data_IF_749605875771
#
_entry.id   IF_749605875771
#
_cell.length_a   1.000
_cell.length_b   1.000
_cell.length_c   1.000
_cell.angle_alpha   90.00
_cell.angle_beta   90.00
_cell.angle_gamma   90.00
#
_symmetry.space_group_name_H-M   'P 1'
#
loop_
_entity.id
_entity.type
_entity.pdbx_description
1 polymer ?
#
# COMPACT_ATOMS: atom_id res chain seq x y z
N UNK A 1 -6.92 4.25 31.92
CA UNK A 1 -6.97 4.67 30.48
C UNK A 1 -7.33 4.36 29.64
N UNK A 2 -7.99 4.26 28.73
CA UNK A 2 -8.26 3.95 27.59
C UNK A 2 -7.71 5.20 26.60
N UNK A 3 -6.60 4.80 25.51
CA UNK A 3 -5.83 5.45 24.35
C UNK A 3 -7.37 5.80 23.65
N UNK A 4 -7.17 7.57 23.09
CA UNK A 4 -8.06 8.38 22.98
C UNK A 4 -8.30 7.29 21.34
N UNK A 5 -9.57 6.89 20.79
CA UNK A 5 -9.52 6.02 19.01
C UNK A 5 -9.16 7.89 17.94
N UNK A 6 -8.20 7.80 17.32
CA UNK A 6 -7.43 8.32 16.72
C UNK A 6 -8.85 8.85 15.83
N UNK A 7 -9.27 10.26 15.65
CA UNK A 7 -10.02 10.44 14.71
C UNK A 7 -9.91 10.26 13.16
N UNK A 8 -10.39 8.87 12.79
CA UNK A 8 -10.62 8.64 11.18
C UNK A 8 -10.98 9.41 10.39
N UNK A 9 -11.98 10.53 10.85
CA UNK A 9 -12.39 11.52 9.74
C UNK A 9 -11.95 11.86 8.90
N UNK A 10 -10.21 12.09 9.23
CA UNK A 10 -9.29 12.74 7.62
C UNK A 10 -9.19 11.49 6.77
N UNK A 11 -9.02 10.10 7.23
CA UNK A 11 -8.38 9.15 6.62
C UNK A 11 -9.63 8.63 5.81
N UNK A 12 -10.61 9.18 4.96
CA UNK A 12 -11.86 8.96 4.16
C UNK A 12 -11.02 8.77 2.68
N UNK A 13 -11.57 8.16 1.80
CA UNK A 13 -11.34 8.04 0.36
C UNK A 13 -11.78 9.71 -0.18
N UNK A 14 -10.52 10.00 -0.61
CA UNK A 14 -10.98 12.04 -1.46
C UNK A 14 -12.28 11.09 -2.51
N UNK A 15 -12.98 12.37 -2.83
CA UNK A 15 -14.11 12.53 -3.67
C UNK A 15 -13.61 12.03 -5.18
N UNK A 16 -12.55 12.36 -5.58
CA UNK A 16 -11.63 11.82 -7.02
C UNK A 16 -11.64 10.39 -7.24
N UNK A 17 -11.50 9.84 -5.78
CA UNK A 17 -10.98 8.42 -5.70
C UNK A 17 -12.66 7.83 -5.94
N UNK A 18 -13.41 8.30 -5.16
CA UNK A 18 -15.23 7.69 -5.40
C UNK A 18 -15.26 8.08 -6.67
N UNK A 19 -15.36 9.18 -7.55
CA UNK A 19 -15.75 9.25 -8.44
C UNK A 19 -14.95 8.72 -9.59
N UNK A 20 -13.66 8.10 -9.64
CA UNK A 20 -12.75 7.16 -10.41
C UNK A 20 -12.94 6.04 -10.22
N UNK A 21 -13.52 5.79 -9.31
CA UNK A 21 -14.45 3.82 -8.88
C UNK A 21 -15.28 3.88 -9.62
N UNK A 22 -16.66 4.71 -9.63
CA UNK A 22 -17.86 5.29 -10.12
C UNK A 22 -17.65 4.84 -11.90
N UNK A 23 -16.31 5.53 -12.26
CA UNK A 23 -16.20 6.11 -13.25
C UNK A 23 -16.20 4.71 -14.16
N UNK A 24 -15.14 4.04 -13.40
CA UNK A 24 -14.84 2.11 -13.71
C UNK A 24 -15.41 1.62 -14.18
N UNK A 25 -16.40 1.50 -12.81
CA UNK A 25 -17.79 0.98 -12.68
C UNK A 25 -18.58 0.60 -13.85
N UNK A 26 -18.67 1.75 -13.84
CA UNK A 26 -19.96 2.01 -15.42
C UNK A 26 -19.44 2.59 -16.53
N UNK A 27 -17.98 2.80 -16.64
CA UNK A 27 -18.17 2.57 -18.58
C UNK A 27 -16.89 2.20 -18.83
N UNK A 28 -16.29 1.30 -17.75
CA UNK A 28 -15.00 -0.29 -18.11
C UNK A 28 -15.54 -1.46 -17.30
N UNK A 29 -16.64 -2.03 -17.43
CA UNK A 29 -17.52 -2.98 -16.38
C UNK A 29 -16.65 -4.15 -16.28
N UNK A 30 -16.26 -4.68 -17.81
CA UNK A 30 -14.75 -5.61 -18.01
C UNK A 30 -13.93 -5.55 -18.06
N UNK A 31 -13.60 -4.60 -17.83
CA UNK A 31 -11.71 -4.07 -17.25
C UNK A 31 -12.27 -4.46 -15.99
N UNK A 32 -12.80 -3.85 -15.33
CA UNK A 32 -13.07 -3.75 -13.38
C UNK A 32 -13.04 -5.18 -13.30
N UNK A 33 -14.08 -5.90 -13.94
CA UNK A 33 -14.90 -7.56 -13.20
C UNK A 33 -13.12 -8.01 -13.71
N UNK A 34 -12.38 -8.09 -14.56
CA UNK A 34 -11.48 -8.86 -14.57
C UNK A 34 -10.12 -8.38 -13.71
N UNK A 35 -9.42 -6.99 -13.28
CA UNK A 35 -8.94 -6.72 -12.17
C UNK A 35 -9.12 -7.52 -10.88
N UNK A 36 -10.64 -7.07 -10.94
CA UNK A 36 -11.21 -7.55 -9.35
C UNK A 36 -11.28 -8.93 -9.39
N UNK A 37 -11.32 -9.98 -10.43
CA UNK A 37 -10.93 -11.47 -10.06
C UNK A 37 -9.11 -11.56 -10.07
N UNK A 38 -8.45 -10.55 -10.37
CA UNK A 38 -7.15 -10.78 -9.77
C UNK A 38 -6.78 -10.38 -7.94
N UNK A 39 -7.99 -9.70 -7.64
CA UNK A 39 -7.76 -9.44 -6.22
C UNK A 39 -7.69 -10.76 -5.34
N UNK A 40 -8.35 -11.66 -5.68
CA UNK A 40 -8.66 -12.47 -5.07
C UNK A 40 -7.89 -13.92 -5.35
N UNK A 41 -6.75 -13.98 -6.33
CA UNK A 41 -6.04 -15.00 -7.00
C UNK A 41 -4.87 -14.95 -5.78
N UNK A 42 -5.06 -16.67 -5.75
CA UNK A 42 -4.00 -17.25 -4.79
C UNK A 42 -2.56 -17.51 -5.48
N UNK A 43 -2.65 -17.08 -6.80
CA UNK A 43 -0.89 -17.51 -7.60
C UNK A 43 -0.34 -16.24 -7.11
N UNK A 44 -1.62 -14.78 -7.46
CA UNK A 44 -0.61 -13.98 -7.47
C UNK A 44 -0.22 -13.35 -6.15
N UNK A 45 -0.44 -14.42 -5.00
CA UNK A 45 -0.17 -14.07 -3.41
C UNK A 45 1.22 -14.70 -3.83
N UNK A 46 1.06 -15.68 -4.23
CA UNK A 46 2.08 -16.70 -3.59
C UNK A 46 3.66 -16.39 -4.81
N UNK A 47 3.14 -15.54 -5.86
CA UNK A 47 4.14 -15.15 -6.58
C UNK A 47 4.99 -13.83 -5.62
N UNK A 48 3.86 -12.98 -5.25
CA UNK A 48 4.42 -11.50 -4.22
C UNK A 48 5.21 -12.50 -3.50
N UNK A 49 4.92 -13.77 -2.25
CA UNK A 49 5.85 -14.01 -1.59
C UNK A 49 7.04 -14.23 -2.07
N UNK A 50 6.86 -15.59 -2.96
CA UNK A 50 7.99 -15.97 -3.52
C UNK A 50 8.99 -14.70 -4.20
N UNK A 51 8.38 -13.76 -4.48
CA UNK A 51 9.53 -12.43 -4.70
C UNK A 51 10.15 -11.83 -3.49
N UNK A 52 9.11 -12.02 -2.82
CA UNK A 52 9.50 -10.90 -0.96
C UNK A 52 10.78 -11.67 -0.13
N UNK A 53 10.61 -13.06 -0.70
CA UNK A 53 11.60 -14.02 -0.07
C UNK A 53 12.68 -13.84 -0.87
N UNK A 54 12.94 -13.35 -2.22
CA UNK A 54 13.86 -13.46 -3.10
C UNK A 54 14.91 -12.50 -3.07
N UNK A 55 14.03 -11.70 -3.11
CA UNK A 55 14.38 -9.87 -3.31
C UNK A 55 14.85 -9.05 -2.08
N UNK A 56 14.12 -9.73 -1.01
CA UNK A 56 14.45 -8.47 0.13
C UNK A 56 15.15 -9.59 1.30
N UNK A 57 15.68 -9.15 2.63
CA UNK A 57 15.63 -9.46 3.96
C UNK A 57 14.58 -8.86 4.99
N UNK A 58 13.59 -10.22 5.75
CA UNK A 58 12.85 -9.85 6.70
C UNK A 58 14.05 -9.25 7.87
N UNK A 59 13.50 -8.23 8.47
CA UNK A 59 13.97 -6.84 9.35
C UNK A 59 13.49 -7.70 10.88
N UNK A 60 14.45 -8.39 11.45
CA UNK A 60 14.52 -9.16 12.59
C UNK A 60 14.01 -8.25 13.77
N UNK A 61 13.31 -7.94 14.67
CA UNK A 61 12.61 -7.13 15.80
C UNK A 61 13.32 -7.35 17.01
N UNK A 62 14.12 -8.40 17.59
CA UNK A 62 15.34 -8.74 17.81
C UNK A 62 16.08 -7.58 17.69
N UNK A 63 16.90 -7.84 16.28
CA UNK A 63 17.71 -6.57 15.72
C UNK A 63 17.86 -4.87 15.64
N UNK A 64 15.72 -5.08 15.27
CA UNK A 64 15.80 -3.42 14.67
C UNK A 64 14.37 -3.40 15.46
N UNK A 65 14.79 -3.39 16.90
CA UNK A 65 13.42 -3.20 17.88
C UNK A 65 12.89 -1.84 17.59
N UNK A 66 13.92 -0.79 17.38
CA UNK A 66 13.39 1.08 17.53
C UNK A 66 12.34 0.98 16.25
N UNK A 67 12.99 0.11 15.17
CA UNK A 67 11.69 0.43 13.77
C UNK A 67 10.59 -0.28 14.12
N UNK A 68 10.47 -1.68 14.25
CA UNK A 68 9.06 -2.43 14.70
C UNK A 68 8.29 -1.81 15.92
N UNK A 69 9.12 -1.27 16.24
CA UNK A 69 8.48 0.35 17.43
C UNK A 69 7.87 1.37 16.96
N UNK A 70 8.65 2.01 15.90
CA UNK A 70 8.19 2.89 14.77
C UNK A 70 6.42 2.53 14.19
N UNK A 71 6.74 1.07 13.66
CA UNK A 71 5.91 0.59 12.84
C UNK A 71 4.69 0.63 13.60
N UNK A 72 4.52 -0.15 14.84
CA UNK A 72 4.03 -0.53 15.63
C UNK A 72 3.15 0.58 16.43
N UNK A 73 3.87 2.11 16.68
CA UNK A 73 2.89 2.84 16.82
C UNK A 73 2.11 3.63 15.52
N UNK A 74 2.66 3.38 14.46
CA UNK A 74 1.68 3.57 13.40
C UNK A 74 0.67 3.18 13.08
N UNK A 75 0.60 1.97 13.19
CA UNK A 75 -0.28 1.18 13.11
C UNK A 75 -1.69 0.85 14.08
N UNK A 76 -0.95 1.42 15.81
CA UNK A 76 -1.95 1.80 16.74
C UNK A 76 -2.41 2.55 16.33
N UNK A 77 -1.88 4.29 15.91
CA UNK A 77 -2.48 5.12 15.35
C UNK A 77 -3.79 5.54 14.65
N UNK A 78 -3.04 4.29 13.69
CA UNK A 78 -4.59 4.15 12.28
C UNK A 78 -5.89 2.87 13.10
N UNK A 79 -5.24 2.30 14.03
CA UNK A 79 -6.23 1.22 14.63
C UNK A 79 -5.94 0.02 13.77
N UNK A 80 -5.00 -0.17 13.31
CA UNK A 80 -4.84 -1.74 12.28
C UNK A 80 -4.47 -2.78 13.08
N UNK A 81 -4.72 -3.90 13.14
CA UNK A 81 -4.61 -4.75 14.07
C UNK A 81 -3.89 -6.38 13.60
N UNK A 82 -4.08 -6.15 11.97
CA UNK A 82 -3.30 -7.23 11.43
C UNK A 82 -1.61 -7.13 11.03
N UNK A 83 -1.36 -8.46 10.95
CA UNK A 83 0.25 -8.92 11.78
C UNK A 83 1.05 -8.10 10.47
N UNK A 84 1.90 -7.60 11.08
CA UNK A 84 2.70 -6.75 10.14
C UNK A 84 4.29 -7.28 10.26
N UNK A 85 4.76 -7.58 8.57
CA UNK A 85 6.08 -7.90 8.73
C UNK A 85 6.96 -6.98 7.51
N UNK A 86 8.34 -6.44 8.18
CA UNK A 86 9.15 -5.91 7.55
C UNK A 86 10.12 -6.43 6.63
N UNK A 87 10.58 -5.97 5.65
CA UNK A 87 11.59 -6.01 4.64
C UNK A 87 12.31 -5.18 4.22
N UNK A 88 13.70 -5.57 4.30
CA UNK A 88 14.81 -4.48 3.84
C UNK A 88 14.81 -5.08 2.17
N UNK A 89 15.34 -4.31 1.05
CA UNK A 89 15.67 -4.47 -0.38
C UNK A 89 17.05 -3.74 -0.37
N UNK A 90 17.74 -4.23 -1.07
CA UNK A 90 19.33 -3.02 -1.24
C UNK A 90 18.52 -2.18 -2.69
N UNK A 91 19.33 -0.69 -2.50
CA UNK A 91 19.20 -0.44 -3.54
C UNK A 91 19.62 1.10 -2.99
N UNK A 92 20.22 2.31 -4.46
CA UNK A 92 20.42 3.46 -3.61
C UNK A 92 19.34 4.22 -3.63
N UNK A 93 18.31 4.36 -4.23
CA UNK A 93 16.93 4.80 -3.79
C UNK A 93 16.23 4.71 -2.44
N UNK A 94 15.84 5.62 -2.13
CA UNK A 94 15.10 5.59 -0.79
C UNK A 94 14.05 5.54 -1.66
N UNK A 95 12.92 4.67 -0.79
CA UNK A 95 11.54 4.11 -0.89
C UNK A 95 10.95 3.62 -0.20
N UNK A 96 9.90 3.55 0.24
CA UNK A 96 9.15 2.08 1.18
C UNK A 96 7.81 2.00 0.15
N UNK A 97 7.51 0.77 -0.02
CA UNK A 97 6.13 0.33 -0.50
C UNK A 97 5.30 -1.27 0.26
N UNK A 98 3.91 -0.60 0.18
CA UNK A 98 3.36 -2.17 0.60
C UNK A 98 3.27 -2.87 -0.63
N UNK A 99 3.61 -3.82 0.18
CA UNK A 99 2.86 -5.20 -0.56
C UNK A 99 1.89 -5.58 -0.04
N UNK A 100 0.83 -5.06 -0.67
CA UNK A 100 -0.63 -5.95 -0.01
C UNK A 100 -0.96 -7.25 0.11
N UNK A 101 -1.39 -7.92 0.97
CA UNK A 101 -1.97 -9.08 1.05
C UNK A 101 -3.16 -9.06 1.59
N UNK A 102 -4.20 -9.38 1.52
CA UNK A 102 -5.42 -9.22 2.46
C UNK A 102 -5.26 -9.88 3.55
N UNK A 103 -5.75 -9.30 4.44
CA UNK A 103 -5.70 -9.66 6.10
C UNK A 103 -3.91 -9.31 6.72
N UNK A 104 -2.81 -8.63 5.89
CA UNK A 104 -1.65 -8.98 6.02
C UNK A 104 -0.86 -7.37 5.95
N UNK A 105 0.14 -6.68 6.73
CA UNK A 105 0.62 -5.88 6.69
C UNK A 105 1.96 -5.90 5.75
N UNK A 106 2.57 -5.94 4.60
CA UNK A 106 3.92 -6.04 4.48
C UNK A 106 4.73 -4.97 3.86
N UNK A 107 5.44 -4.51 4.09
CA UNK A 107 6.35 -3.28 4.39
C UNK A 107 8.04 -3.77 3.56
N UNK A 108 7.97 -3.08 2.44
CA UNK A 108 9.30 -3.34 1.65
C UNK A 108 10.02 -2.00 1.64
N UNK A 109 11.34 -1.84 2.56
CA UNK A 109 12.01 -0.74 2.69
C UNK A 109 13.67 -0.71 1.75
N UNK A 110 13.38 -0.40 0.61
CA UNK A 110 14.44 -0.11 -0.08
C UNK A 110 15.34 0.87 0.39
N UNK A 111 17.25 0.56 0.03
CA UNK A 111 17.83 1.16 0.33
C UNK A 111 17.97 1.94 1.76
N UNK A 112 18.87 3.37 1.84
CA UNK A 112 19.29 3.38 3.11
C UNK A 112 18.20 4.57 3.88
N UNK A 113 17.17 3.88 3.94
CA UNK A 113 16.04 4.22 5.23
C UNK A 113 16.37 4.61 6.14
N UNK A 114 16.83 3.20 6.32
CA UNK A 114 16.76 3.10 8.22
C UNK A 114 18.12 3.58 8.66
N UNK A 115 18.85 4.38 8.10
CA UNK A 115 19.87 4.74 7.79
C UNK A 115 19.87 6.25 7.84
N UNK A 116 19.34 6.87 7.29
CA UNK A 116 18.98 8.14 6.69
C UNK A 116 17.95 9.17 7.97
N UNK A 117 16.67 8.03 7.97
CA UNK A 117 15.49 8.69 8.37
C UNK A 117 15.50 8.67 10.06
N UNK A 118 15.32 10.05 10.22
CA UNK A 118 15.05 10.15 11.70
C UNK A 118 13.73 9.21 12.09
N UNK A 119 13.51 8.68 13.53
CA UNK A 119 12.36 8.42 13.67
C UNK A 119 10.94 8.76 13.40
N UNK A 120 10.28 9.95 13.85
CA UNK A 120 9.46 11.01 13.24
C UNK A 120 9.57 10.91 11.44
N UNK A 121 10.64 11.02 11.15
CA UNK A 121 10.31 10.67 9.15
C UNK A 121 9.96 9.32 8.89
N UNK A 122 10.59 8.01 9.79
CA UNK A 122 10.08 7.09 9.15
C UNK A 122 8.73 6.37 9.86
N UNK A 123 7.99 7.62 10.60
CA UNK A 123 6.80 7.10 11.71
C UNK A 123 5.87 7.64 10.31
N UNK A 124 6.50 9.11 9.54
CA UNK A 124 5.49 9.49 8.97
C UNK A 124 5.37 8.68 7.52
N UNK A 125 6.62 7.72 6.86
CA UNK A 125 6.66 6.60 5.92
C UNK A 125 5.97 6.04 6.35
N UNK A 126 5.91 4.97 7.48
CA UNK A 126 5.05 4.15 7.92
C UNK A 126 3.78 4.61 7.87
N UNK A 127 2.87 5.22 8.16
CA UNK A 127 2.11 6.31 8.05
C UNK A 127 1.35 6.17 6.81
N UNK A 128 1.91 6.77 6.07
CA UNK A 128 1.80 6.43 4.38
C UNK A 128 0.97 5.08 3.85
N UNK A 129 2.31 4.60 3.92
CA UNK A 129 2.07 2.73 3.93
C UNK A 129 0.99 2.36 4.09
N UNK A 130 0.41 2.62 5.58
CA UNK A 130 -0.63 2.23 5.87
C UNK A 130 -1.89 2.98 5.70
N UNK A 131 -1.86 3.73 4.99
CA UNK A 131 -2.94 4.80 4.78
C UNK A 131 -3.08 4.21 3.53
N UNK A 132 -2.47 3.70 2.50
CA UNK A 132 -2.38 2.95 1.23
C UNK A 132 -3.65 1.20 2.02
N UNK A 133 -3.15 0.83 2.92
CA UNK A 133 -3.09 -0.35 3.25
C UNK A 133 -4.82 -0.25 3.79
N UNK A 134 -4.70 0.75 4.08
CA UNK A 134 -6.46 0.96 4.79
C UNK A 134 -7.13 1.32 3.62
N UNK A 135 -6.65 2.31 2.60
CA UNK A 135 -7.78 2.67 1.34
C UNK A 135 -8.13 0.91 0.60
N UNK A 136 -7.06 0.19 0.28
CA UNK A 136 -7.38 -0.96 -0.43
C UNK A 136 -8.24 -2.17 0.08
N UNK A 137 -8.26 -2.00 1.68
CA UNK A 137 -9.20 -2.80 2.39
C UNK A 137 -10.51 -2.24 2.63
N UNK A 138 -10.49 -1.20 2.11
CA UNK A 138 -11.98 -0.31 1.94
C UNK A 138 -13.14 -0.99 1.21
N UNK A 139 -14.33 -1.14 1.54
CA UNK A 139 -15.32 -0.96 0.36
C UNK A 139 -15.48 -2.47 -0.34
N UNK A 140 -14.95 -3.14 0.27
CA UNK A 140 -14.96 -4.40 -0.21
C UNK A 140 -13.27 -4.75 -1.35
N UNK A 141 -12.25 -3.45 -1.20
CA UNK A 141 -11.54 -3.86 -2.12
C UNK A 141 -11.60 -2.80 -3.26
N UNK A 142 -12.70 -2.08 -3.34
CA UNK A 142 -12.91 -1.67 -4.61
C UNK A 142 -11.77 -0.11 -5.05
N UNK A 143 -11.25 -0.01 -4.33
CA UNK A 143 -9.86 1.35 -4.53
C UNK A 143 -8.42 0.27 -5.17
N UNK A 144 -8.62 -0.34 -4.40
CA UNK A 144 -7.83 -1.58 -5.05
C UNK A 144 -7.66 -1.66 -6.69
N UNK A 145 -8.88 -2.27 -6.89
CA UNK A 145 -9.03 -2.79 -8.03
C UNK A 145 -9.19 -1.78 -9.13
N UNK A 146 -9.15 -0.47 -8.45
CA UNK A 146 -9.04 0.53 -9.12
C UNK A 146 -7.83 1.17 -9.82
N UNK A 147 -6.85 0.77 -8.80
CA UNK A 147 -5.48 0.88 -8.89
C UNK A 147 -4.76 -0.11 -9.95
N UNK A 148 -5.80 -1.23 -9.84
CA UNK A 148 -4.65 -2.10 -10.90
C UNK A 148 -5.06 -1.67 -12.16
N UNK A 149 -6.26 -1.14 -12.48
CA UNK A 149 -6.93 -1.16 -13.65
C UNK A 149 -5.69 -0.09 -14.07
N UNK A 150 -5.63 1.19 -13.31
CA UNK A 150 -4.54 2.25 -13.85
C UNK A 150 -3.18 1.85 -13.63
N UNK A 151 -2.60 0.83 -13.15
CA UNK A 151 -1.44 0.19 -13.49
C UNK A 151 -1.66 -0.18 -14.74
N UNK A 152 -2.53 -1.14 -15.08
CA UNK A 152 -2.30 -1.36 -16.02
C UNK A 152 -2.11 -1.32 -17.22
N UNK A 153 -3.09 -0.28 -16.94
CA UNK A 153 -3.13 0.96 -18.21
C UNK A 153 -2.18 1.95 -18.32
N UNK A 154 -1.36 1.80 -17.53
CA UNK A 154 0.61 2.64 -17.60
C UNK A 154 1.24 1.50 -18.39
N UNK A 155 1.07 0.71 -17.51
CA UNK A 155 2.05 -0.66 -18.61
C UNK A 155 1.94 -1.18 -19.87
N UNK A 156 0.47 -0.72 -20.20
CA UNK A 156 0.07 -0.87 -21.69
C UNK A 156 0.95 0.14 -22.69
N UNK A 157 1.33 -0.24 -24.03
CA UNK A 157 2.22 0.51 -24.77
C UNK A 157 1.43 1.72 -25.64
N UNK A 158 -0.04 1.85 -25.31
CA UNK A 158 -0.06 2.55 -25.60
C UNK A 158 -0.98 3.77 -24.93
N UNK A 159 0.14 3.92 -23.52
CA UNK A 159 -0.53 4.87 -22.25
C UNK A 159 -0.61 6.14 -22.69
N UNK A 160 -1.03 7.16 -22.80
CA UNK A 160 -1.17 8.52 -23.11
C UNK A 160 -1.11 9.39 -21.69
N UNK A 161 -0.40 10.44 -21.78
CA UNK A 161 -0.46 11.39 -20.97
C UNK A 161 -1.72 11.46 -19.69
N UNK A 162 -2.79 11.53 -20.19
CA UNK A 162 -4.08 11.49 -19.35
C UNK A 162 -4.04 10.43 -18.57
N UNK A 163 -3.56 9.11 -18.86
CA UNK A 163 -3.32 7.98 -17.75
C UNK A 163 -2.73 8.16 -16.99
N UNK A 164 -1.44 8.45 -16.93
CA UNK A 164 0.05 9.21 -16.09
C UNK A 164 -0.57 9.98 -14.88
N UNK A 165 -1.28 11.37 -15.44
CA UNK A 165 -1.48 12.14 -14.90
C UNK A 165 -2.86 11.72 -14.03
N UNK A 166 -3.68 10.84 -14.79
CA UNK A 166 -4.99 10.12 -13.52
C UNK A 166 -4.34 9.51 -12.30
N UNK A 167 -3.63 8.92 -12.62
CA UNK A 167 -2.53 7.50 -11.72
C UNK A 167 -1.98 8.81 -10.79
N UNK A 168 -1.05 9.38 -11.54
CA UNK A 168 -0.93 10.22 -10.22
C UNK A 168 -1.81 10.98 -9.08
N UNK A 169 -3.03 11.11 -9.69
CA UNK A 169 -3.91 12.24 -8.77
C UNK A 169 -4.80 11.38 -8.01
N UNK A 170 -4.42 9.25 -8.09
CA UNK A 170 -4.89 8.46 -7.27
C UNK A 170 -3.55 8.02 -5.90
N UNK A 171 -2.81 8.10 -6.78
CA UNK A 171 -1.19 7.96 -5.85
C UNK A 171 -1.21 8.45 -4.55
N UNK A 172 -1.38 10.32 -5.20
CA UNK A 172 -0.49 10.91 -4.30
C UNK A 172 -1.16 11.56 -3.36
N UNK A 173 -1.74 10.40 -2.65
CA UNK A 173 -2.66 11.06 -1.15
C UNK A 173 -1.63 11.25 -0.03
#
# INVERSE_FOLDING_TARGET
MNPPVPDRGALVPLPYHAALVGYLRLHEPDVWRWAGARASDGEQRACLRAMLLRDTYRIDPAAHGEVHATLSTAMARLGIAAPATLYQSPGQQMNAALAFVSGEVHIILQGPLLERLAPDELLAVFGHELAHYLLWTRDDGQFLVAERVLNDALAAAGASASHHETYRRYAGM
#
